data_IF_806328761727
#
_entry.id   IF_806328761727
#
_cell.length_a   1.000
_cell.length_b   1.000
_cell.length_c   1.000
_cell.angle_alpha   90.00
_cell.angle_beta   90.00
_cell.angle_gamma   90.00
#
_symmetry.space_group_name_H-M   'P 1'
#
loop_
_entity.id
_entity.type
_entity.pdbx_description
1 polymer ?
#
# COMPACT_ATOMS: atom_id res chain seq x y z
N UNK A 1 -3.36 -3.41 -11.67
CA UNK A 1 -2.08 -2.83 -12.30
C UNK A 1 -1.93 -1.64 -13.16
N UNK A 2 -1.59 -0.87 -12.97
CA UNK A 2 -1.11 0.69 -13.40
C UNK A 2 -0.45 0.76 -14.71
N UNK A 3 -1.07 0.66 -15.94
CA UNK A 3 -0.79 0.49 -17.88
C UNK A 3 0.88 1.25 -17.40
N UNK A 4 0.92 2.21 -16.45
CA UNK A 4 2.18 2.84 -17.00
C UNK A 4 3.33 2.49 -16.81
N UNK A 5 3.67 1.23 -16.09
CA UNK A 5 5.07 0.23 -16.12
C UNK A 5 5.23 -0.62 -17.31
N UNK A 6 4.84 -0.65 -18.40
CA UNK A 6 5.19 -1.61 -19.38
C UNK A 6 5.76 -0.36 -20.27
N UNK A 7 7.07 -0.68 -20.27
CA UNK A 7 7.93 0.73 -21.71
C UNK A 7 7.43 0.65 -22.83
N UNK A 8 6.53 -0.73 -23.83
CA UNK A 8 6.36 -0.33 -24.88
C UNK A 8 4.71 -0.38 -24.88
N UNK A 9 4.17 -0.09 -23.69
CA UNK A 9 2.39 0.00 -24.28
C UNK A 9 1.31 1.36 -23.89
N UNK A 10 2.68 2.78 -23.49
CA UNK A 10 2.53 4.11 -23.60
C UNK A 10 3.05 4.78 -24.68
N UNK A 11 2.03 6.00 -24.92
CA UNK A 11 2.77 7.06 -25.67
C UNK A 11 3.41 7.86 -24.74
N UNK A 12 4.47 7.90 -24.89
CA UNK A 12 5.87 8.74 -24.21
C UNK A 12 5.72 10.04 -24.58
N UNK A 13 5.87 10.96 -24.34
CA UNK A 13 5.36 12.32 -24.75
C UNK A 13 6.66 13.39 -24.36
N UNK A 14 7.48 13.58 -25.35
CA UNK A 14 8.50 14.65 -25.37
C UNK A 14 8.26 16.00 -25.26
N UNK A 15 8.36 16.68 -24.41
CA UNK A 15 7.61 18.09 -23.90
C UNK A 15 9.17 18.62 -23.27
N UNK A 16 8.28 20.17 -23.97
CA UNK A 16 9.53 21.44 -23.45
C UNK A 16 9.24 21.55 -21.87
N UNK A 17 10.39 21.69 -21.60
CA UNK A 17 10.60 22.58 -20.35
C UNK A 17 10.54 24.13 -20.17
N UNK A 18 9.82 24.57 -19.65
CA UNK A 18 9.29 25.92 -19.85
C UNK A 18 9.32 26.52 -18.37
N UNK A 19 9.14 26.14 -17.18
CA UNK A 19 9.85 27.08 -15.75
C UNK A 19 9.76 25.49 -14.74
N UNK A 20 9.65 26.23 -13.86
CA UNK A 20 10.01 25.04 -12.21
C UNK A 20 9.29 26.04 -11.51
N UNK A 21 8.58 25.52 -10.33
CA UNK A 21 8.60 26.13 -9.31
C UNK A 21 9.37 25.48 -8.04
N UNK A 22 9.56 26.66 -7.01
CA UNK A 22 10.03 25.84 -5.43
C UNK A 22 9.26 24.41 -5.05
N UNK A 23 9.96 23.51 -4.77
CA UNK A 23 9.36 23.01 -3.49
C UNK A 23 8.36 23.36 -2.37
N UNK A 24 7.25 23.05 -1.80
CA UNK A 24 6.32 23.53 -0.85
C UNK A 24 7.29 23.05 0.84
N UNK A 25 8.12 21.46 0.41
CA UNK A 25 9.20 21.61 1.34
C UNK A 25 10.51 22.38 1.38
N UNK A 26 11.04 22.49 0.44
CA UNK A 26 12.53 23.06 0.37
C UNK A 26 12.40 24.34 -0.70
N UNK A 27 12.35 25.43 0.45
CA UNK A 27 12.53 26.97 -0.22
C UNK A 27 13.20 27.05 -1.24
N UNK A 28 14.58 26.04 -1.07
CA UNK A 28 15.41 27.27 -2.60
C UNK A 28 15.86 25.61 -3.05
N UNK A 29 14.88 24.35 -3.65
CA UNK A 29 15.05 23.88 -4.78
C UNK A 29 14.02 23.68 -6.11
N UNK A 30 14.20 24.06 -7.05
CA UNK A 30 12.93 23.68 -7.80
C UNK A 30 12.90 22.30 -8.31
N UNK A 31 11.52 22.17 -7.74
CA UNK A 31 11.60 20.36 -7.90
C UNK A 31 10.00 20.38 -8.67
N UNK A 32 9.79 21.04 -8.85
CA UNK A 32 8.32 21.12 -9.92
C UNK A 32 8.45 22.37 -11.31
N UNK A 33 8.12 20.86 -12.47
CA UNK A 33 8.41 21.66 -13.78
C UNK A 33 7.20 21.48 -14.58
N UNK A 34 7.09 22.88 -14.82
CA UNK A 34 6.23 23.08 -16.34
C UNK A 34 6.88 22.72 -17.04
N UNK A 35 6.02 22.12 -18.08
CA UNK A 35 5.88 21.24 -19.28
C UNK A 35 5.42 21.87 -20.59
N UNK A 36 5.98 21.63 -21.72
CA UNK A 36 4.76 22.69 -22.61
C UNK A 36 4.53 21.85 -24.08
N UNK A 37 4.03 22.28 -24.67
CA UNK A 37 3.98 21.70 -26.00
C UNK A 37 3.96 22.47 -27.44
N UNK A 38 4.59 22.55 -28.69
CA UNK A 38 4.85 23.72 -29.10
C UNK A 38 3.55 24.01 -30.36
N UNK A 39 3.34 25.17 -30.17
CA UNK A 39 1.77 25.67 -30.77
C UNK A 39 1.81 26.43 -32.33
N UNK A 40 2.91 26.91 -32.77
CA UNK A 40 3.15 27.39 -34.05
C UNK A 40 4.04 28.53 -33.87
N UNK A 41 4.18 29.63 -34.63
CA UNK A 41 5.38 30.39 -34.51
C UNK A 41 4.98 31.82 -34.31
N UNK A 42 5.92 32.74 -33.73
CA UNK A 42 5.60 34.42 -33.60
C UNK A 42 5.57 34.82 -35.18
N UNK A 43 5.35 35.99 -35.25
CA UNK A 43 4.60 37.34 -36.34
C UNK A 43 6.10 37.16 -36.85
N UNK A 44 7.19 36.72 -35.60
CA UNK A 44 9.12 37.13 -36.23
C UNK A 44 9.67 35.58 -36.65
N UNK A 45 8.75 34.74 -36.44
CA UNK A 45 8.72 33.55 -37.11
C UNK A 45 10.03 32.69 -36.02
N UNK A 46 9.97 32.98 -34.51
CA UNK A 46 10.35 32.55 -33.37
C UNK A 46 9.24 31.52 -32.71
N UNK A 47 9.21 29.60 -32.63
CA UNK A 47 8.58 28.83 -31.98
C UNK A 47 8.06 29.45 -30.59
N UNK A 48 6.87 29.34 -30.72
CA UNK A 48 5.92 29.70 -29.63
C UNK A 48 5.50 28.28 -28.77
N UNK A 49 5.54 28.23 -27.95
CA UNK A 49 5.25 26.98 -26.38
C UNK A 49 3.85 27.70 -25.72
N UNK A 50 3.14 26.46 -25.47
CA UNK A 50 1.86 26.28 -24.75
C UNK A 50 1.87 25.93 -23.57
N UNK A 51 2.09 25.51 -22.14
CA UNK A 51 1.93 25.11 -20.82
C UNK A 51 0.58 24.24 -21.13
N UNK A 52 1.35 22.71 -20.76
CA UNK A 52 0.31 21.37 -20.70
C UNK A 52 0.35 20.94 -19.55
N UNK A 53 1.32 21.01 -18.58
CA UNK A 53 0.89 20.16 -17.00
C UNK A 53 2.68 20.52 -16.20
N UNK A 54 1.98 20.06 -15.37
CA UNK A 54 2.92 19.97 -14.19
C UNK A 54 3.58 19.08 -13.44
N UNK A 55 4.94 18.52 -13.71
CA UNK A 55 5.57 17.00 -13.43
C UNK A 55 6.85 17.56 -12.03
N UNK A 56 6.56 16.30 -11.10
CA UNK A 56 7.36 16.37 -9.69
C UNK A 56 8.42 15.26 -9.67
N UNK A 57 8.08 14.32 -10.72
CA UNK A 57 9.00 12.87 -10.37
C UNK A 57 9.52 12.46 -11.58
N UNK A 58 10.57 11.78 -10.99
CA UNK A 58 11.17 11.16 -11.94
C UNK A 58 12.73 10.88 -12.43
N UNK A 59 13.02 12.05 -11.53
CA UNK A 59 14.45 12.69 -11.51
C UNK A 59 15.09 12.19 -10.50
N UNK A 60 16.76 11.41 -10.87
CA UNK A 60 17.25 11.19 -9.67
C UNK A 60 17.95 12.48 -9.41
N UNK A 61 18.54 12.33 -7.56
CA UNK A 61 19.07 13.44 -7.12
C UNK A 61 20.04 14.35 -8.05
N UNK A 62 20.85 13.84 -8.47
CA UNK A 62 22.10 14.64 -9.15
C UNK A 62 21.21 15.47 -10.65
N UNK A 63 20.13 15.17 -11.20
CA UNK A 63 19.63 14.85 -12.39
C UNK A 63 18.41 16.47 -11.98
N UNK A 64 18.60 16.09 -10.62
CA UNK A 64 17.55 17.59 -10.00
C UNK A 64 18.33 18.81 -9.70
N UNK A 65 19.59 18.67 -9.14
CA UNK A 65 20.47 19.21 -9.06
C UNK A 65 21.15 19.94 -9.87
N UNK A 66 21.08 19.25 -11.18
CA UNK A 66 21.85 19.95 -12.62
C UNK A 66 20.57 20.73 -13.39
N UNK A 67 19.51 20.20 -13.31
CA UNK A 67 17.92 21.17 -13.49
C UNK A 67 17.65 22.59 -13.34
N UNK A 68 18.05 22.39 -11.87
CA UNK A 68 17.80 23.72 -10.63
C UNK A 68 18.95 24.43 -10.88
N UNK A 69 20.19 24.19 -11.23
CA UNK A 69 21.62 25.00 -11.50
C UNK A 69 20.99 25.43 -12.67
N UNK A 70 21.04 24.60 -13.80
CA UNK A 70 20.52 25.55 -15.55
C UNK A 70 19.20 26.69 -15.31
N UNK A 71 17.71 25.71 -14.05
CA UNK A 71 16.79 26.93 -14.49
C UNK A 71 17.09 28.10 -13.51
N UNK A 72 18.45 28.15 -12.85
CA UNK A 72 18.59 29.33 -11.56
C UNK A 72 20.00 30.11 -12.88
N UNK A 73 20.69 29.81 -13.12
CA UNK A 73 21.60 30.54 -14.26
C UNK A 73 21.03 31.33 -16.03
N UNK A 74 20.44 30.02 -16.58
CA UNK A 74 20.15 30.89 -17.42
C UNK A 74 18.38 31.14 -17.83
N UNK A 75 17.12 30.52 -16.59
CA UNK A 75 16.24 31.12 -16.42
C UNK A 75 16.09 32.23 -15.62
N UNK A 76 15.29 33.21 -15.90
CA UNK A 76 14.51 34.45 -15.50
C UNK A 76 13.29 33.85 -14.57
N UNK A 77 13.63 34.73 -13.02
CA UNK A 77 12.83 34.72 -11.73
C UNK A 77 11.27 35.53 -12.61
N UNK A 78 10.37 34.54 -12.06
CA UNK A 78 8.96 35.10 -13.19
C UNK A 78 8.58 36.16 -12.34
N UNK A 79 8.02 37.52 -13.21
CA UNK A 79 7.51 38.67 -12.79
C UNK A 79 6.78 38.94 -13.57
N UNK A 80 5.32 39.32 -13.53
CA UNK A 80 4.14 39.56 -14.37
C UNK A 80 4.56 40.41 -15.83
N UNK A 81 5.08 41.75 -15.14
CA UNK A 81 5.03 42.59 -16.09
C UNK A 81 6.36 42.91 -16.63
N UNK A 82 7.36 42.07 -16.41
CA UNK A 82 8.93 41.83 -17.28
C UNK A 82 8.55 40.81 -18.28
N UNK A 83 8.01 39.81 -17.52
CA UNK A 83 7.17 38.49 -18.73
C UNK A 83 6.95 38.73 -19.69
N UNK A 84 5.67 39.90 -19.36
CA UNK A 84 4.86 40.20 -20.49
C UNK A 84 4.89 41.22 -21.36
N UNK A 85 6.32 41.92 -21.54
CA UNK A 85 7.22 42.68 -22.05
C UNK A 85 7.82 41.71 -23.50
N UNK A 86 8.89 40.53 -22.51
CA UNK A 86 9.62 40.07 -23.09
C UNK A 86 9.45 38.28 -24.06
N UNK A 87 8.73 38.12 -23.28
CA UNK A 87 8.77 36.44 -23.40
C UNK A 87 7.00 35.82 -23.71
N UNK A 88 6.21 36.64 -23.21
CA UNK A 88 4.46 35.95 -23.42
C UNK A 88 4.19 35.75 -25.08
N UNK A 89 4.69 36.21 -25.62
CA UNK A 89 4.57 35.73 -27.21
C UNK A 89 4.98 34.35 -27.80
N UNK A 90 6.57 34.08 -26.69
CA UNK A 90 7.57 32.73 -27.25
C UNK A 90 6.72 31.80 -25.65
N UNK A 91 6.26 32.18 -24.96
CA UNK A 91 5.97 31.22 -23.84
C UNK A 91 4.35 31.43 -23.29
N UNK A 92 3.71 30.62 -23.14
CA UNK A 92 1.85 30.58 -23.17
C UNK A 92 1.70 30.07 -21.81
N UNK A 93 1.62 30.44 -21.00
CA UNK A 93 1.50 29.83 -19.53
C UNK A 93 -0.39 30.40 -18.89
N UNK A 94 -1.15 29.00 -18.20
CA UNK A 94 -2.46 29.11 -18.05
C UNK A 94 -2.52 29.85 -16.29
N UNK A 95 -3.11 29.73 -15.47
CA UNK A 95 -3.41 29.97 -14.42
C UNK A 95 -1.87 29.87 -13.53
N UNK A 96 -1.43 28.45 -13.74
CA UNK A 96 -0.19 28.14 -13.50
C UNK A 96 0.78 28.54 -13.77
N UNK A 97 1.66 29.26 -12.69
CA UNK A 97 3.00 30.52 -13.42
C UNK A 97 4.03 29.74 -12.67
N UNK A 98 5.03 29.58 -13.47
CA UNK A 98 6.28 29.20 -12.56
C UNK A 98 7.13 30.02 -11.75
N UNK A 99 7.80 30.47 -10.90
CA UNK A 99 8.82 30.34 -9.94
C UNK A 99 9.89 31.32 -10.81
N UNK A 100 10.14 30.03 -11.71
CA UNK A 100 11.54 30.33 -12.74
C UNK A 100 11.18 30.23 -14.01
N UNK A 101 11.25 31.22 -15.18
CA UNK A 101 10.71 30.54 -16.21
C UNK A 101 12.11 30.32 -17.25
N UNK A 102 12.48 29.34 -18.01
CA UNK A 102 13.67 29.72 -19.16
C UNK A 102 12.89 29.64 -21.04
N UNK A 103 13.70 30.38 -21.52
CA UNK A 103 13.60 30.96 -23.00
C UNK A 103 13.83 29.46 -23.69
N UNK A 104 12.78 28.85 -24.64
CA UNK A 104 13.08 27.81 -25.33
C UNK A 104 15.35 27.50 -25.99
N UNK A 105 15.84 28.75 -26.37
CA UNK A 105 17.31 28.42 -26.69
C UNK A 105 18.54 28.30 -25.38
N UNK A 106 17.88 27.74 -24.58
CA UNK A 106 18.53 27.46 -22.91
C UNK A 106 18.01 26.27 -22.27
N UNK A 107 16.52 25.76 -22.89
CA UNK A 107 15.95 24.95 -22.15
C UNK A 107 16.50 23.45 -22.99
N UNK A 108 15.29 22.66 -22.31
CA UNK A 108 15.84 21.20 -22.60
C UNK A 108 14.32 20.33 -23.04
N UNK A 109 14.63 19.19 -23.45
CA UNK A 109 13.17 18.59 -23.52
C UNK A 109 12.79 17.32 -22.24
N UNK A 110 12.54 16.82 -21.74
CA UNK A 110 11.45 15.70 -21.00
C UNK A 110 10.88 14.45 -22.12
N UNK A 111 11.28 13.15 -21.73
CA UNK A 111 10.61 12.43 -21.83
C UNK A 111 9.67 12.02 -21.06
N UNK A 112 8.46 12.43 -21.23
CA UNK A 112 6.82 11.98 -19.79
C UNK A 112 6.52 11.42 -20.49
N UNK A 113 6.11 9.81 -18.95
CA UNK A 113 4.76 9.41 -19.49
C UNK A 113 3.98 9.86 -18.51
N UNK A 114 3.03 9.71 -18.88
CA UNK A 114 2.07 9.98 -18.02
C UNK A 114 0.07 8.95 -18.31
N UNK A 115 -0.37 8.38 -17.19
CA UNK A 115 -1.27 7.40 -17.49
C UNK A 115 -2.37 7.72 -18.35
N UNK A 116 -2.64 9.35 -18.39
CA UNK A 116 -4.18 9.86 -19.01
C UNK A 116 -3.98 11.50 -19.30
N UNK A 117 -4.15 11.62 -20.54
CA UNK A 117 -5.23 12.96 -20.30
C UNK A 117 -6.16 13.33 -19.82
N UNK A 118 -6.49 14.91 -19.21
CA UNK A 118 -7.63 15.00 -18.71
C UNK A 118 -7.71 16.57 -19.45
N UNK A 119 -9.01 16.80 -19.54
CA UNK A 119 -9.42 18.09 -20.22
C UNK A 119 -9.21 19.02 -18.57
N UNK A 120 -8.57 20.31 -19.13
CA UNK A 120 -8.45 21.13 -18.53
C UNK A 120 -9.49 22.68 -18.45
N UNK A 121 -10.09 21.95 -17.51
CA UNK A 121 -11.44 22.95 -17.03
C UNK A 121 -10.98 24.50 -16.14
N UNK A 122 -10.28 24.37 -15.39
CA UNK A 122 -9.86 25.69 -14.32
C UNK A 122 -8.79 26.72 -15.06
N UNK A 123 -9.01 26.46 -16.53
CA UNK A 123 -7.29 27.11 -17.32
C UNK A 123 -5.96 26.97 -16.33
N UNK A 124 -5.76 26.01 -15.94
CA UNK A 124 -4.80 25.90 -14.92
C UNK A 124 -3.78 25.76 -16.08
N UNK A 125 -3.22 24.92 -17.18
CA UNK A 125 -2.36 25.31 -18.11
C UNK A 125 -3.28 25.50 -19.06
N UNK A 126 -2.20 25.94 -20.43
CA UNK A 126 -2.58 27.78 -21.48
C UNK A 126 -3.11 26.23 -22.37
N UNK A 127 -2.82 25.04 -22.89
CA UNK A 127 -3.84 23.65 -23.62
C UNK A 127 -5.24 23.15 -22.87
N UNK A 128 -5.86 22.65 -23.69
CA UNK A 128 -7.49 22.02 -22.97
C UNK A 128 -7.09 20.43 -22.67
N UNK A 129 -6.06 20.48 -22.76
CA UNK A 129 -5.84 18.65 -21.82
C UNK A 129 -4.56 19.11 -21.02
N UNK A 130 -4.45 18.26 -19.92
CA UNK A 130 -3.15 18.33 -18.82
C UNK A 130 -3.00 16.89 -18.49
N UNK A 131 -2.14 16.94 -17.76
CA UNK A 131 -1.79 15.45 -17.86
C UNK A 131 -1.82 15.07 -16.33
N UNK A 132 -1.97 13.34 -16.38
CA UNK A 132 -2.71 13.17 -14.67
C UNK A 132 -1.51 11.68 -15.15
N UNK A 133 -0.91 11.38 -13.30
CA UNK A 133 0.29 10.63 -12.91
C UNK A 133 1.42 11.11 -14.12
N UNK A 134 1.95 12.53 -14.69
CA UNK A 134 2.80 12.45 -15.47
C UNK A 134 4.52 12.21 -14.15
N UNK A 135 5.00 11.04 -15.35
CA UNK A 135 6.07 10.78 -14.86
C UNK A 135 7.40 11.33 -15.43
N UNK A 136 8.28 11.98 -15.07
CA UNK A 136 10.13 12.03 -16.46
C UNK A 136 10.71 10.55 -16.49
N UNK A 137 10.84 9.76 -17.59
CA UNK A 137 11.66 9.11 -17.85
C UNK A 137 13.11 9.64 -18.16
N UNK A 138 13.09 10.64 -18.84
CA UNK A 138 14.70 11.04 -19.08
C UNK A 138 14.73 12.30 -19.49
N UNK A 139 15.79 12.70 -19.49
CA UNK A 139 15.95 14.18 -19.85
C UNK A 139 16.69 14.19 -21.04
N UNK A 140 15.99 14.76 -22.11
CA UNK A 140 16.86 14.53 -23.90
C UNK A 140 17.69 15.64 -24.00
N UNK A 141 18.42 15.87 -23.44
CA UNK A 141 19.54 16.62 -24.08
C UNK A 141 20.14 16.37 -25.55
N UNK A 142 19.81 15.38 -26.18
CA UNK A 142 20.13 14.93 -27.53
C UNK A 142 18.94 15.25 -28.20
N UNK A 143 18.35 15.64 -27.97
CA UNK A 143 16.80 16.10 -28.80
C UNK A 143 16.70 17.76 -28.92
N UNK A 144 16.37 18.46 -30.17
CA UNK A 144 16.42 19.40 -29.90
C UNK A 144 15.18 19.70 -29.49
N UNK A 145 15.05 21.18 -29.18
CA UNK A 145 13.62 21.65 -28.24
C UNK A 145 12.34 22.08 -29.57
N UNK A 146 12.61 21.84 -30.74
CA UNK A 146 11.75 22.44 -31.56
C UNK A 146 11.19 21.21 -32.31
N UNK A 147 11.72 20.04 -32.17
CA UNK A 147 11.37 18.39 -32.33
C UNK A 147 10.39 17.91 -30.80
N UNK A 148 10.08 18.83 -30.23
CA UNK A 148 9.48 18.90 -28.57
C UNK A 148 8.17 18.49 -29.41
N UNK A 149 6.54 17.57 -28.78
CA UNK A 149 5.50 17.57 -28.98
C UNK A 149 4.91 18.75 -29.28
N UNK A 150 3.89 18.97 -30.78
CA UNK A 150 3.29 19.68 -30.98
C UNK A 150 1.84 19.67 -30.61
N UNK A 151 1.22 21.06 -30.35
CA UNK A 151 -0.54 20.81 -30.10
C UNK A 151 -1.17 19.93 -31.25
N UNK A 152 -0.94 20.09 -32.87
CA UNK A 152 -1.91 19.33 -33.42
C UNK A 152 -1.45 17.75 -33.18
N UNK A 153 -0.10 17.08 -32.72
CA UNK A 153 0.11 16.19 -32.04
C UNK A 153 -0.92 15.55 -30.84
N UNK A 154 -0.92 16.43 -30.08
CA UNK A 154 -1.83 16.54 -28.87
C UNK A 154 -3.22 16.40 -29.26
N UNK A 155 -3.61 16.89 -30.16
CA UNK A 155 -4.87 17.51 -30.91
C UNK A 155 -4.93 15.83 -31.33
N UNK A 156 -4.53 15.21 -32.03
CA UNK A 156 -4.39 13.56 -32.89
C UNK A 156 -4.73 13.14 -31.52
N UNK A 157 -3.68 12.70 -30.69
CA UNK A 157 -4.17 12.21 -29.35
C UNK A 157 -5.49 12.07 -28.53
N UNK A 158 -5.90 13.14 -28.92
CA UNK A 158 -7.36 13.86 -28.62
C UNK A 158 -8.79 13.44 -28.86
N UNK A 159 -7.83 13.41 -30.38
CA UNK A 159 -9.30 13.38 -31.34
C UNK A 159 -10.71 12.37 -30.84
N UNK A 160 -10.81 11.94 -30.67
CA UNK A 160 -12.20 11.40 -29.16
C UNK A 160 -13.02 12.34 -28.45
N UNK A 161 -12.47 13.19 -28.24
CA UNK A 161 -13.07 14.82 -27.04
C UNK A 161 -13.65 14.25 -26.13
N UNK A 162 -12.88 12.75 -25.40
CA UNK A 162 -13.39 12.28 -23.89
C UNK A 162 -12.99 13.34 -23.08
N UNK A 163 -13.78 13.21 -22.25
CA UNK A 163 -13.28 14.01 -20.57
C UNK A 163 -11.79 13.42 -20.15
N UNK A 164 -11.72 12.49 -20.35
CA UNK A 164 -10.24 11.51 -20.10
C UNK A 164 -9.88 10.76 -21.06
N UNK A 165 -8.64 10.18 -21.66
CA UNK A 165 -8.02 9.92 -22.91
C UNK A 165 -7.06 9.18 -22.33
N UNK A 166 -7.15 7.67 -21.74
CA UNK A 166 -5.86 6.89 -21.74
C UNK A 166 -4.61 6.82 -23.01
N UNK A 167 -3.48 7.09 -22.35
CA UNK A 167 -2.44 7.13 -23.03
C UNK A 167 -1.77 6.03 -23.88
N UNK A 168 -2.40 4.82 -23.31
CA UNK A 168 -2.61 3.35 -24.22
C UNK A 168 -2.35 3.39 -25.15
N UNK A 169 -1.41 2.85 -26.04
CA UNK A 169 -1.65 2.50 -27.40
C UNK A 169 -2.72 1.32 -27.38
N UNK A 170 -3.40 2.36 -28.18
CA UNK A 170 -5.01 1.78 -28.52
C UNK A 170 -4.89 -0.26 -29.61
N UNK A 171 -5.65 -0.84 -28.84
CA UNK A 171 -6.06 -1.96 -29.65
C UNK A 171 -5.02 -2.95 -30.76
N UNK A 172 -4.58 -4.04 -30.02
CA UNK A 172 -3.75 -5.14 -30.90
C UNK A 172 -5.13 -6.16 -31.44
N UNK A 173 -5.85 -5.93 -32.32
CA UNK A 173 -6.44 -7.13 -32.88
C UNK A 173 -5.34 -8.33 -33.08
N UNK A 174 -5.79 -9.27 -32.63
CA UNK A 174 -4.94 -10.63 -32.12
C UNK A 174 -4.01 -10.89 -33.88
N UNK A 175 -4.85 -10.76 -34.79
CA UNK A 175 -4.62 -11.33 -36.24
C UNK A 175 -2.95 -11.02 -36.65
N UNK A 176 -2.94 -9.11 -36.28
CA UNK A 176 -1.56 -8.37 -37.04
C UNK A 176 -0.40 -8.86 -36.49
N UNK A 177 0.19 -9.42 -35.12
CA UNK A 177 1.06 -9.54 -34.49
C UNK A 177 2.03 -11.42 -35.20
N UNK A 178 0.65 -12.23 -35.59
CA UNK A 178 0.88 -13.19 -36.07
C UNK A 178 1.76 -13.08 -37.65
N UNK A 179 2.24 -11.80 -38.56
CA UNK A 179 2.43 -12.13 -39.54
C UNK A 179 3.94 -11.54 -40.02
N UNK A 180 4.26 -10.16 -38.94
CA UNK A 180 5.75 -10.09 -39.32
C UNK A 180 6.84 -10.36 -38.25
N UNK A 181 6.40 -11.57 -37.82
CA UNK A 181 7.54 -12.56 -37.54
C UNK A 181 8.71 -12.39 -39.37
N UNK A 182 9.89 -11.14 -39.57
CA UNK A 182 11.37 -11.92 -39.54
C UNK A 182 11.90 -10.24 -40.15
N UNK A 183 12.91 -10.03 -39.28
CA UNK A 183 14.26 -9.95 -39.64
C UNK A 183 15.03 -9.05 -38.09
N UNK A 184 15.25 -9.46 -37.17
CA UNK A 184 15.97 -9.27 -36.03
C UNK A 184 17.32 -8.45 -36.27
N UNK A 185 17.75 -7.75 -35.71
CA UNK A 185 19.32 -6.77 -35.78
C UNK A 185 19.27 -6.66 -34.32
N UNK A 186 20.02 -7.84 -33.01
CA UNK A 186 19.59 -8.18 -32.00
C UNK A 186 20.30 -6.54 -31.12
N UNK A 187 20.07 -6.27 -30.07
CA UNK A 187 21.07 -5.77 -28.97
C UNK A 187 20.35 -6.74 -27.81
N UNK A 188 21.42 -7.11 -26.76
CA UNK A 188 21.27 -8.07 -25.78
C UNK A 188 19.99 -7.70 -25.03
N UNK A 189 19.24 -9.06 -25.13
CA UNK A 189 18.34 -9.48 -23.68
C UNK A 189 19.37 -9.97 -22.81
N UNK A 190 19.61 -9.42 -21.15
CA UNK A 190 20.32 -10.74 -20.03
C UNK A 190 19.22 -11.52 -19.86
N UNK A 191 19.19 -12.43 -20.53
CA UNK A 191 18.45 -13.85 -20.44
C UNK A 191 19.65 -14.55 -19.19
N UNK A 192 18.95 -14.33 -18.30
CA UNK A 192 19.84 -15.93 -17.81
C UNK A 192 19.46 -17.36 -18.24
N UNK A 193 20.48 -17.78 -18.65
CA UNK A 193 19.94 -19.56 -19.21
C UNK A 193 19.44 -20.66 -18.25
N UNK A 194 18.11 -20.72 -18.14
CA UNK A 194 17.36 -21.43 -17.78
C UNK A 194 17.74 -23.07 -18.29
N UNK A 195 18.32 -23.94 -17.70
CA UNK A 195 19.29 -24.93 -18.13
C UNK A 195 17.71 -26.08 -18.52
N UNK A 196 16.71 -25.39 -17.98
CA UNK A 196 15.69 -26.50 -18.16
C UNK A 196 14.58 -26.34 -19.73
N UNK A 197 14.37 -27.06 -20.40
CA UNK A 197 13.60 -26.82 -21.78
C UNK A 197 12.19 -27.00 -20.96
N UNK A 198 11.85 -25.70 -21.40
CA UNK A 198 10.30 -25.03 -21.24
C UNK A 198 9.45 -25.33 -21.99
N UNK A 199 8.95 -26.17 -22.86
CA UNK A 199 7.97 -26.85 -23.46
C UNK A 199 6.35 -26.47 -22.40
N UNK A 200 5.47 -26.08 -22.66
CA UNK A 200 4.16 -26.18 -21.98
C UNK A 200 3.66 -27.62 -22.69
N UNK A 201 3.22 -28.33 -21.40
CA UNK A 201 2.47 -29.36 -21.52
C UNK A 201 1.20 -29.73 -21.87
N UNK A 202 0.68 -28.87 -20.39
CA UNK A 202 -0.84 -28.21 -19.82
C UNK A 202 -0.69 -27.11 -20.11
N UNK A 203 -2.23 -27.01 -19.83
CA UNK A 203 -2.68 -25.16 -20.05
C UNK A 203 -3.98 -25.35 -18.12
N UNK A 204 -3.13 -25.99 -17.30
CA UNK A 204 -4.24 -25.98 -15.85
C UNK A 204 -3.92 -24.79 -15.16
N UNK A 205 -2.63 -24.17 -15.37
CA UNK A 205 -2.92 -23.06 -14.60
C UNK A 205 -2.83 -21.36 -15.60
N UNK A 206 -3.01 -21.83 -16.67
CA UNK A 206 -3.41 -20.88 -18.00
C UNK A 206 -4.70 -19.55 -17.12
N UNK A 207 -4.02 -18.37 -17.27
CA UNK A 207 -4.22 -17.37 -16.71
C UNK A 207 -4.01 -17.18 -15.52
N UNK A 208 -3.58 -17.79 -14.57
CA UNK A 208 -2.98 -17.68 -12.93
C UNK A 208 -1.53 -16.80 -13.27
N UNK A 209 -1.26 -15.59 -12.72
CA UNK A 209 0.53 -15.17 -12.31
C UNK A 209 0.86 -16.02 -11.42
N UNK A 210 1.50 -16.61 -11.33
CA UNK A 210 2.45 -16.81 -9.98
C UNK A 210 3.37 -16.51 -9.40
N UNK A 211 3.83 -15.81 -8.07
CA UNK A 211 5.27 -15.14 -7.51
C UNK A 211 5.81 -16.62 -6.30
N UNK A 212 7.27 -16.55 -6.98
CA UNK A 212 7.49 -17.82 -5.75
C UNK A 212 8.09 -16.89 -5.55
N UNK A 213 8.10 -17.04 -3.68
CA UNK A 213 9.49 -16.51 -2.88
C UNK A 213 10.57 -16.87 -2.62
N UNK A 214 10.42 -18.31 -2.83
CA UNK A 214 11.47 -19.51 -2.20
C UNK A 214 11.30 -20.59 -2.77
N UNK A 215 11.74 -21.40 -3.19
CA UNK A 215 12.11 -23.33 -3.08
C UNK A 215 12.14 -23.82 -1.94
N UNK A 216 11.70 -25.14 -1.81
CA UNK A 216 11.68 -26.18 -0.78
C UNK A 216 13.27 -26.42 -0.96
N UNK A 217 13.71 -27.67 -0.49
CA UNK A 217 15.12 -28.61 -0.19
C UNK A 217 14.78 -29.48 -1.16
N UNK A 218 13.96 -29.89 -1.67
CA UNK A 218 13.66 -30.82 -2.28
C UNK A 218 13.61 -30.07 -4.00
N UNK A 219 12.71 -29.02 -4.17
CA UNK A 219 12.17 -28.04 -5.45
C UNK A 219 13.06 -26.84 -5.35
N UNK A 220 14.27 -26.46 -6.06
CA UNK A 220 14.78 -25.70 -6.42
C UNK A 220 14.07 -24.13 -6.86
N UNK A 221 13.78 -23.17 -6.35
CA UNK A 221 12.66 -21.80 -7.01
C UNK A 221 13.01 -21.72 -8.59
N UNK A 222 13.58 -22.26 -9.18
CA UNK A 222 13.94 -22.12 -10.70
C UNK A 222 13.33 -23.30 -11.20
N UNK A 223 13.45 -24.54 -10.63
CA UNK A 223 12.44 -25.55 -10.74
C UNK A 223 11.15 -25.27 -10.72
N UNK A 224 10.76 -24.84 -9.93
CA UNK A 224 9.08 -24.78 -9.41
C UNK A 224 8.52 -23.52 -10.25
N UNK A 225 9.38 -22.48 -10.91
CA UNK A 225 9.17 -21.70 -11.96
C UNK A 225 9.17 -22.30 -12.87
N UNK A 226 9.98 -23.05 -13.37
CA UNK A 226 10.09 -23.88 -14.89
C UNK A 226 8.55 -25.02 -14.49
N UNK A 227 8.21 -25.80 -13.43
CA UNK A 227 6.63 -26.15 -13.62
C UNK A 227 5.43 -25.40 -13.75
N UNK A 228 5.95 -24.40 -13.39
CA UNK A 228 4.04 -23.55 -13.53
C UNK A 228 4.25 -22.74 -14.13
N UNK A 229 5.33 -22.99 -15.50
CA UNK A 229 5.22 -22.58 -16.96
C UNK A 229 4.97 -23.69 -17.52
N UNK A 230 5.44 -24.87 -17.24
CA UNK A 230 5.44 -25.95 -18.02
C UNK A 230 3.38 -26.54 -17.44
N UNK A 231 3.14 -26.10 -16.88
CA UNK A 231 1.83 -25.92 -16.51
C UNK A 231 0.66 -25.23 -17.41
N UNK A 232 1.51 -23.98 -17.84
CA UNK A 232 0.67 -23.51 -18.50
C UNK A 232 0.01 -22.11 -17.71
N UNK A 233 0.84 -21.52 -16.49
CA UNK A 233 1.02 -20.75 -15.36
C UNK A 233 2.28 -19.70 -15.77
N UNK A 234 1.80 -18.20 -15.50
CA UNK A 234 2.64 -17.21 -15.44
C UNK A 234 3.35 -16.94 -14.44
N UNK A 235 4.95 -16.63 -14.51
CA UNK A 235 5.86 -16.93 -13.59
C UNK A 235 6.06 -14.92 -13.50
N UNK A 236 6.09 -14.54 -12.24
CA UNK A 236 6.84 -13.04 -12.30
C UNK A 236 7.85 -13.37 -11.11
N UNK A 237 9.01 -12.55 -11.63
CA UNK A 237 10.24 -12.18 -10.42
C UNK A 237 9.98 -11.34 -9.59
N UNK A 238 8.98 -10.54 -9.82
CA UNK A 238 8.36 -9.31 -8.57
C UNK A 238 7.01 -10.08 -8.28
N UNK A 239 6.99 -9.30 -6.74
CA UNK A 239 5.53 -9.57 -6.51
C UNK A 239 4.83 -8.08 -6.51
N UNK A 240 3.82 -7.98 -7.71
CA UNK A 240 3.30 -6.78 -8.15
C UNK A 240 1.59 -7.40 -8.39
N UNK A 241 0.86 -5.95 -8.38
CA UNK A 241 -0.57 -6.31 -8.22
C UNK A 241 -1.09 -7.32 -9.42
N UNK A 242 -0.35 -7.97 -10.20
CA UNK A 242 -1.34 -8.99 -11.16
C UNK A 242 -0.51 -10.56 -10.60
N UNK A 243 0.34 -10.71 -9.87
CA UNK A 243 0.62 -11.90 -9.17
C UNK A 243 -0.92 -12.33 -8.34
N UNK A 244 -1.72 -13.04 -8.85
CA UNK A 244 -2.86 -14.05 -8.13
C UNK A 244 -2.29 -14.99 -7.34
N UNK A 245 -1.68 -15.73 -6.93
CA UNK A 245 -0.72 -16.24 -6.10
C UNK A 245 0.52 -16.07 -6.07
N UNK A 246 1.24 -16.24 -4.55
CA UNK A 246 2.40 -16.23 -4.14
C UNK A 246 2.55 -17.65 -3.39
N UNK A 247 3.71 -18.31 -4.35
CA UNK A 247 4.18 -19.12 -3.44
C UNK A 247 5.43 -19.62 -2.87
N UNK A 248 5.60 -20.55 -1.36
CA UNK A 248 6.18 -20.04 -0.62
C UNK A 248 6.92 -21.17 -0.44
N UNK A 249 7.98 -21.90 -0.28
CA UNK A 249 8.47 -23.08 0.00
C UNK A 249 9.29 -23.05 1.80
N UNK A 250 9.63 -22.28 1.79
CA UNK A 250 10.05 -21.94 3.02
C UNK A 250 9.52 -20.99 4.14
N UNK A 251 9.22 -21.13 4.92
CA UNK A 251 8.58 -19.91 5.87
C UNK A 251 9.40 -18.97 6.48
N UNK A 252 9.62 -17.53 5.64
CA UNK A 252 10.56 -16.85 6.01
C UNK A 252 9.66 -15.12 7.13
N UNK A 253 10.36 -14.60 8.06
CA UNK A 253 9.82 -13.65 7.94
C UNK A 253 9.28 -12.67 6.97
N UNK A 254 10.03 -12.19 5.90
CA UNK A 254 9.25 -12.33 4.46
C UNK A 254 7.52 -12.45 4.27
N UNK A 255 7.65 -13.34 4.60
CA UNK A 255 6.11 -13.82 4.60
C UNK A 255 5.18 -13.27 5.47
N UNK A 256 4.99 -13.07 6.54
CA UNK A 256 4.72 -11.99 8.01
C UNK A 256 4.88 -10.72 6.88
N UNK A 257 5.91 -9.87 6.27
CA UNK A 257 5.30 -8.57 6.21
C UNK A 257 5.07 -8.39 4.94
N UNK A 258 4.70 -9.84 3.81
CA UNK A 258 3.84 -9.97 2.71
C UNK A 258 2.62 -10.25 3.05
N UNK A 259 2.19 -11.04 4.57
CA UNK A 259 0.79 -11.13 4.68
C UNK A 259 -0.05 -9.45 5.13
N UNK A 260 0.86 -8.73 5.78
CA UNK A 260 0.70 -7.55 6.77
C UNK A 260 -0.03 -6.69 5.44
N UNK A 261 0.81 -6.36 4.54
CA UNK A 261 0.04 -5.46 3.35
C UNK A 261 -1.04 -5.65 2.82
N UNK A 262 -2.03 -6.70 3.06
CA UNK A 262 -3.60 -6.88 2.60
C UNK A 262 -3.47 -6.65 1.23
N UNK A 263 -2.57 -7.36 0.34
CA UNK A 263 -3.06 -7.09 -1.40
C UNK A 263 -3.70 -8.31 -1.15
N UNK A 264 -4.27 -8.12 -3.17
CA UNK A 264 -4.77 -9.11 -3.62
C UNK A 264 -4.49 -10.19 -4.53
N UNK A 265 -3.60 -11.21 -3.82
CA UNK A 265 -3.29 -11.85 -4.09
C UNK A 265 -3.48 -13.11 -3.15
N UNK A 266 -3.67 -14.37 -2.78
CA UNK A 266 -3.44 -15.32 -2.25
C UNK A 266 -1.65 -16.00 -1.95
N UNK A 267 -1.37 -16.13 -0.71
CA UNK A 267 -0.21 -16.77 -0.09
C UNK A 267 0.06 -18.18 0.08
N UNK A 268 0.30 -18.79 -0.22
CA UNK A 268 0.14 -20.58 -0.17
C UNK A 268 1.05 -21.15 -0.38
N UNK A 269 1.45 -22.62 0.19
CA UNK A 269 2.53 -23.51 0.38
C UNK A 269 2.70 -23.92 -1.01
N UNK A 270 4.31 -24.13 -1.51
CA UNK A 270 4.34 -24.68 -2.76
C UNK A 270 4.30 -26.33 -2.30
N UNK A 271 3.53 -26.81 -1.45
CA UNK A 271 2.65 -28.21 -1.66
C UNK A 271 1.65 -28.33 -2.26
N UNK A 272 0.85 -27.37 -2.30
CA UNK A 272 0.44 -26.76 -3.28
C UNK A 272 0.67 -27.21 -4.46
N UNK A 273 1.41 -26.55 -5.07
CA UNK A 273 2.21 -26.83 -6.69
C UNK A 273 1.99 -28.26 -6.94
N UNK A 274 2.98 -29.06 -5.78
CA UNK A 274 3.08 -30.60 -5.96
C UNK A 274 1.93 -31.36 -5.79
N UNK A 275 0.80 -30.99 -5.32
CA UNK A 275 -0.72 -31.63 -5.42
C UNK A 275 -1.18 -31.19 -6.78
N UNK A 276 -1.36 -30.02 -7.72
CA UNK A 276 -1.46 -29.58 -8.70
C UNK A 276 -0.67 -30.98 -9.90
N UNK A 277 0.85 -31.29 -9.45
CA UNK A 277 1.38 -31.69 -10.56
C UNK A 277 1.33 -33.68 -10.10
N UNK A 278 0.37 -33.15 -9.12
CA UNK A 278 0.44 -35.12 -9.04
C UNK A 278 -0.86 -35.57 -9.43
N UNK A 279 -1.72 -34.55 -9.26
CA UNK A 279 -3.44 -34.57 -9.70
C UNK A 279 -3.56 -34.45 -11.19
N UNK A 280 -2.56 -33.60 -11.68
CA UNK A 280 -2.99 -33.47 -13.24
C UNK A 280 -3.85 -32.07 -13.27
N UNK A 281 -4.39 -32.00 -12.48
CA UNK A 281 -5.94 -30.69 -12.56
C UNK A 281 -5.38 -29.85 -11.54
N UNK A 282 -6.68 -28.75 -11.38
CA UNK A 282 -6.45 -27.68 -10.64
C UNK A 282 -7.39 -28.19 -9.33
N UNK A 283 -6.73 -28.18 -8.10
CA UNK A 283 -6.80 -28.73 -7.07
C UNK A 283 -6.96 -27.16 -6.05
N UNK A 284 -8.41 -27.51 -4.89
CA UNK A 284 -8.66 -26.16 -4.11
C UNK A 284 -7.66 -26.18 -3.05
N UNK A 285 -7.42 -25.04 -2.08
CA UNK A 285 -6.75 -25.10 -1.36
C UNK A 285 -6.86 -25.91 -0.03
N UNK A 286 -5.90 -25.88 0.67
CA UNK A 286 -6.27 -26.87 2.30
C UNK A 286 -5.39 -26.29 3.02
N UNK A 287 -6.39 -26.13 4.62
CA UNK A 287 -6.02 -25.48 5.66
C UNK A 287 -3.96 -25.22 5.83
N UNK A 288 -3.72 -26.35 5.81
CA UNK A 288 -2.13 -26.81 5.91
C UNK A 288 -0.94 -25.73 5.50
N UNK A 289 -2.05 -25.56 3.82
CA UNK A 289 -1.35 -24.47 2.61
C UNK A 289 -1.70 -23.47 2.82
N UNK A 290 -2.60 -23.07 3.32
CA UNK A 290 -2.52 -21.42 3.23
C UNK A 290 -1.97 -20.74 4.49
N UNK A 291 -1.46 -19.57 3.42
CA UNK A 291 -0.94 -18.28 5.21
C UNK A 291 -1.50 -17.29 4.94
N UNK A 292 -2.35 -16.69 3.85
CA UNK A 292 -3.43 -15.61 3.42
C UNK A 292 -4.38 -16.18 2.50
N UNK A 293 -5.36 -15.69 2.32
CA UNK A 293 -6.73 -15.65 1.40
C UNK A 293 -6.92 -14.15 1.28
N UNK A 294 -7.14 -13.41 -0.57
CA UNK A 294 -7.28 -12.45 -0.22
C UNK A 294 -8.38 -12.50 -0.91
N UNK A 295 -9.65 -11.20 -0.71
CA UNK A 295 -10.66 -10.98 -1.05
C UNK A 295 -10.88 -10.85 -2.56
N UNK A 296 -10.31 -11.68 -3.42
CA UNK A 296 -10.36 -12.12 -5.12
C UNK A 296 -11.15 -12.19 -5.79
N UNK A 297 -12.08 -12.06 -6.49
CA UNK A 297 -13.44 -11.87 -6.97
C UNK A 297 -13.20 -13.17 -8.12
N UNK A 298 -11.62 -14.35 -8.02
CA UNK A 298 -11.45 -15.52 -8.82
C UNK A 298 -11.37 -16.04 -7.90
N UNK A 299 -12.01 -16.46 -6.34
CA UNK A 299 -10.98 -17.22 -5.54
C UNK A 299 -12.02 -18.56 -5.62
N UNK A 300 -12.22 -19.29 -6.59
CA UNK A 300 -12.65 -20.49 -6.70
C UNK A 300 -11.99 -21.42 -5.64
N UNK A 301 -10.74 -21.43 -5.72
CA UNK A 301 -9.61 -22.12 -5.16
C UNK A 301 -9.88 -22.14 -3.23
N UNK A 302 -10.34 -21.31 -2.63
CA UNK A 302 -10.79 -21.34 -1.31
C UNK A 302 -12.16 -21.34 -0.92
N UNK A 303 -12.89 -21.52 -1.59
CA UNK A 303 -14.16 -21.32 -1.36
C UNK A 303 -14.64 -22.49 0.09
N UNK A 304 -13.89 -22.93 0.13
CA UNK A 304 -14.40 -24.20 2.04
C UNK A 304 -13.51 -23.09 3.65
N UNK A 305 -12.44 -22.73 3.01
CA UNK A 305 -11.49 -21.88 3.60
C UNK A 305 -12.05 -21.07 4.33
N UNK A 306 -11.79 -20.25 5.55
CA UNK A 306 -11.87 -18.80 5.41
C UNK A 306 -11.06 -18.15 5.56
N UNK A 307 -10.48 -16.34 5.88
CA UNK A 307 -9.69 -15.36 5.50
C UNK A 307 -8.29 -16.09 5.99
N UNK A 308 -8.31 -16.46 7.08
CA UNK A 308 -7.04 -17.24 7.97
C UNK A 308 -6.62 -18.24 7.85
N UNK A 309 -7.43 -19.14 6.65
CA UNK A 309 -7.54 -20.48 5.87
C UNK A 309 -8.05 -21.30 7.11
N UNK A 310 -8.26 -21.59 8.03
CA UNK A 310 -9.17 -22.31 8.71
C UNK A 310 -10.55 -23.03 7.84
N UNK A 311 -11.29 -24.50 8.29
CA UNK A 311 -11.78 -24.72 7.17
C UNK A 311 -13.72 -24.32 8.12
N UNK A 312 -14.09 -24.45 7.52
CA UNK A 312 -16.04 -24.24 7.57
C UNK A 312 -16.27 -25.62 8.02
N UNK A 313 -15.94 -26.09 7.55
CA UNK A 313 -16.27 -27.83 7.36
C UNK A 313 -15.37 -29.04 7.87
N UNK A 314 -14.70 -28.98 8.73
CA UNK A 314 -13.68 -29.92 8.81
C UNK A 314 -13.30 -28.91 10.44
N UNK A 315 -12.83 -29.93 11.41
CA UNK A 315 -12.07 -29.90 12.75
C UNK A 315 -10.56 -29.09 12.66
N UNK A 316 -10.38 -27.94 12.90
CA UNK A 316 -8.87 -27.98 12.91
C UNK A 316 -7.81 -28.75 14.47
N UNK A 317 -6.32 -28.86 14.41
CA UNK A 317 -6.09 -29.28 15.38
C UNK A 317 -5.24 -28.23 15.75
N UNK A 318 -4.67 -28.59 17.27
CA UNK A 318 -4.05 -27.26 17.98
C UNK A 318 -2.93 -26.39 17.36
N UNK A 319 -2.07 -27.16 16.48
CA UNK A 319 -1.09 -26.84 15.84
C UNK A 319 -1.46 -26.19 14.42
N UNK A 320 -2.82 -26.70 13.98
CA UNK A 320 -3.66 -25.24 12.74
C UNK A 320 -4.64 -24.47 13.69
N UNK A 321 -4.44 -24.48 14.37
CA UNK A 321 -5.53 -23.28 15.14
C UNK A 321 -4.05 -22.09 15.52
N UNK A 322 -2.90 -22.78 15.73
CA UNK A 322 -1.57 -21.73 16.35
C UNK A 322 -1.43 -21.27 15.48
N UNK A 323 -1.30 -21.80 14.16
CA UNK A 323 -0.67 -21.12 12.88
C UNK A 323 -2.29 -20.41 12.31
N UNK A 324 -3.27 -20.32 12.61
CA UNK A 324 -4.29 -19.53 12.43
C UNK A 324 -4.06 -18.14 13.13
N UNK A 325 -4.12 -18.25 14.43
CA UNK A 325 -3.20 -17.28 15.36
C UNK A 325 -2.39 -16.04 14.63
N UNK A 326 -1.12 -16.97 14.19
CA UNK A 326 0.03 -16.17 13.65
C UNK A 326 -0.18 -15.41 12.60
N UNK A 327 -1.17 -15.78 12.02
CA UNK A 327 -2.05 -15.05 10.74
C UNK A 327 -2.27 -13.98 11.17
N UNK A 328 -3.36 -14.39 12.28
CA UNK A 328 -4.64 -13.11 12.47
C UNK A 328 -3.17 -12.28 12.99
N UNK A 329 -2.26 -12.68 13.80
CA UNK A 329 -1.41 -11.26 14.57
C UNK A 329 -0.32 -10.37 13.05
N UNK A 330 -0.61 -11.23 11.86
CA UNK A 330 0.39 -11.06 11.11
C UNK A 330 -0.28 -9.86 10.20
N UNK A 331 -1.96 -10.29 10.25
CA UNK A 331 -2.67 -9.24 9.99
C UNK A 331 -2.79 -8.25 10.62
N UNK A 332 -2.57 -7.72 11.92
CA UNK A 332 -2.80 -6.89 12.59
C UNK A 332 -4.13 -7.15 13.03
N UNK A 333 -4.84 -8.06 12.80
CA UNK A 333 -6.47 -8.11 13.34
C UNK A 333 -6.04 -8.62 14.70
N UNK A 334 -6.84 -8.33 15.87
CA UNK A 334 -7.46 -8.21 16.92
C UNK A 334 -8.72 -8.97 17.14
N UNK A 335 -8.32 -10.32 17.96
CA UNK A 335 -9.66 -11.32 18.84
C UNK A 335 -10.32 -9.30 19.13
N UNK A 336 -11.48 -9.14 18.91
CA UNK A 336 -11.93 -8.17 19.76
C UNK A 336 -13.17 -8.79 20.58
N UNK A 337 -13.08 -9.30 21.85
CA UNK A 337 -13.40 -9.95 23.06
C UNK A 337 -15.01 -9.39 23.09
N UNK A 338 -15.16 -8.11 22.78
CA UNK A 338 -16.89 -7.92 23.18
C UNK A 338 -17.80 -8.72 23.92
N UNK A 339 -16.90 -9.02 25.52
CA UNK A 339 -17.77 -10.20 26.27
C UNK A 339 -18.27 -11.43 25.85
N UNK A 340 -17.55 -12.02 24.98
CA UNK A 340 -17.81 -13.13 23.68
C UNK A 340 -17.37 -14.75 24.14
N UNK A 341 -15.96 -14.30 25.12
CA UNK A 341 -14.95 -15.65 25.85
C UNK A 341 -15.52 -15.54 27.24
N UNK A 342 -16.96 -16.63 27.69
CA UNK A 342 -17.16 -17.17 29.19
C UNK A 342 -15.88 -18.50 28.98
N UNK A 343 -14.71 -18.01 29.74
CA UNK A 343 -13.95 -19.10 30.70
C UNK A 343 -14.41 -20.07 31.63
N UNK A 344 -14.89 -21.00 31.45
CA UNK A 344 -15.68 -21.48 32.49
C UNK A 344 -14.85 -22.21 33.90
N UNK A 345 -13.03 -22.42 33.85
CA UNK A 345 -12.37 -22.63 34.41
C UNK A 345 -11.57 -22.17 35.53
N UNK A 346 -11.57 -21.11 35.64
CA UNK A 346 -10.64 -20.52 36.45
C UNK A 346 -11.40 -19.26 36.94
N UNK A 347 -10.92 -18.29 38.46
CA UNK A 347 -11.50 -17.01 38.99
C UNK A 347 -11.74 -16.25 37.76
N UNK A 348 -12.59 -15.46 37.38
CA UNK A 348 -12.84 -14.53 36.49
C UNK A 348 -13.99 -13.32 37.37
N UNK A 349 -13.01 -12.39 37.27
CA UNK A 349 -13.61 -11.11 37.84
C UNK A 349 -13.97 -10.15 36.52
N UNK A 350 -14.47 -10.10 35.63
CA UNK A 350 -14.47 -9.53 34.57
C UNK A 350 -15.69 -8.41 34.50
N UNK A 351 -17.03 -8.91 35.19
CA UNK A 351 -18.19 -8.24 35.83
C UNK A 351 -17.91 -7.31 37.23
N UNK A 352 -16.49 -7.51 37.49
CA UNK A 352 -16.40 -6.68 38.66
C UNK A 352 -15.81 -5.40 38.94
N UNK A 353 -16.39 -4.42 38.89
CA UNK A 353 -15.03 -3.18 39.29
C UNK A 353 -14.92 -2.83 40.64
N UNK A 354 -13.86 -3.13 41.14
CA UNK A 354 -13.41 -3.62 42.68
C UNK A 354 -12.42 -1.64 43.53
N UNK A 355 -13.11 -1.94 44.64
CA UNK A 355 -12.35 -0.58 45.29
C UNK A 355 -11.46 -1.50 46.29
N UNK A 356 -10.11 -1.34 45.96
CA UNK A 356 -9.48 -2.28 47.53
C UNK A 356 -9.14 -0.76 48.85
N UNK A 357 -9.61 -1.78 49.98
CA UNK A 357 -9.75 -0.42 51.43
C UNK A 357 -8.55 -0.59 51.84
N UNK A 358 -7.74 0.45 51.17
CA UNK A 358 -5.89 0.88 50.94
C UNK A 358 -5.80 1.64 52.71
N UNK A 359 -7.08 2.92 52.70
CA UNK A 359 -7.04 3.96 53.87
C UNK A 359 -7.77 3.10 54.71
N UNK A 360 -7.07 4.33 56.00
CA UNK A 360 -8.46 4.24 57.28
C UNK A 360 -9.48 4.91 56.87
N UNK A 361 -9.75 5.84 56.55
CA UNK A 361 -11.11 6.61 56.09
C UNK A 361 -11.40 6.42 54.42
N UNK A 362 -12.31 5.34 53.83
CA UNK A 362 -12.27 5.05 52.45
C UNK A 362 -11.91 6.64 51.47
N UNK A 363 -11.48 6.67 50.41
CA UNK A 363 -11.34 7.59 48.92
C UNK A 363 -10.08 8.91 50.19
N UNK A 364 -9.80 8.60 51.68
CA UNK A 364 -8.86 9.92 51.90
C UNK A 364 -7.57 9.30 51.73
N UNK A 365 -7.17 9.76 50.38
CA UNK A 365 -5.36 9.23 50.68
C UNK A 365 -4.67 9.89 51.95
N UNK A 366 -4.96 10.91 52.44
CA UNK A 366 -4.20 11.21 53.36
C UNK A 366 -4.27 10.92 55.09
N UNK A 367 -5.04 9.96 54.91
CA UNK A 367 -5.64 8.95 55.81
C UNK A 367 -4.58 7.73 56.44
N UNK A 368 -4.24 7.05 57.15
CA UNK A 368 -3.35 5.88 57.41
C UNK A 368 -4.03 4.97 56.22
N UNK A 369 -2.77 4.35 55.64
CA UNK A 369 -2.58 3.14 54.78
C UNK A 369 -2.81 2.19 55.83
N UNK A 370 -3.75 1.17 55.84
CA UNK A 370 -3.97 0.10 56.61
C UNK A 370 -4.34 -1.02 55.82
N UNK A 371 -3.71 -1.51 54.31
CA UNK A 371 -3.83 -2.60 54.16
C UNK A 371 -3.05 -2.13 52.82
N UNK A 372 -2.19 -3.05 52.39
CA UNK A 372 -1.05 -3.15 51.11
C UNK A 372 -2.03 -3.71 50.56
N UNK A 373 -2.45 -3.44 49.50
CA UNK A 373 -3.21 -3.79 48.36
C UNK A 373 -2.69 -4.08 46.67
N UNK A 374 -1.61 -3.66 46.78
CA UNK A 374 -0.94 -3.62 45.67
C UNK A 374 -0.76 -4.77 44.40
N UNK A 375 -0.32 -6.13 45.68
CA UNK A 375 -0.06 -7.62 44.86
C UNK A 375 -1.51 -8.25 44.94
N UNK A 376 -2.86 -7.68 45.65
CA UNK A 376 -3.99 -8.44 45.50
C UNK A 376 -4.55 -7.53 44.17
N UNK A 377 -4.30 -6.41 44.33
CA UNK A 377 -4.92 -5.64 42.92
C UNK A 377 -4.32 -5.99 41.43
N UNK A 378 -3.08 -6.69 41.38
CA UNK A 378 -2.59 -6.76 40.15
C UNK A 378 -2.90 -8.05 40.21
N UNK A 379 -3.63 -9.18 41.11
CA UNK A 379 -3.84 -10.34 40.92
C UNK A 379 -5.40 -10.32 40.82
N UNK A 380 -6.15 -9.50 41.01
CA UNK A 380 -7.81 -9.27 40.55
C UNK A 380 -8.02 -8.44 38.92
N UNK A 381 -6.76 -7.43 38.85
CA UNK A 381 -6.46 -7.29 37.02
C UNK A 381 -6.21 -8.55 36.55
N UNK A 382 -4.98 -9.55 37.00
CA UNK A 382 -5.13 -10.52 36.05
C UNK A 382 -6.09 -11.59 35.77
N UNK A 383 -7.33 -11.68 36.62
CA UNK A 383 -8.01 -12.10 36.77
C UNK A 383 -9.58 -11.82 35.97
N UNK A 384 -8.81 -10.47 35.15
CA UNK A 384 -9.45 -9.42 34.30
C UNK A 384 -10.91 -8.24 35.02
N UNK A 385 -10.47 -8.37 36.16
CA UNK A 385 -11.05 -7.06 37.09
C UNK A 385 -10.63 -5.66 36.79
N UNK A 386 -11.67 -4.92 37.02
CA UNK A 386 -11.23 -3.50 36.97
C UNK A 386 -11.25 -2.71 38.18
N UNK A 387 -10.06 -1.99 38.35
CA UNK A 387 -9.65 -1.74 39.65
C UNK A 387 -9.97 -0.20 39.97
N UNK A 388 -10.63 0.23 40.43
CA UNK A 388 -10.70 1.65 41.05
C UNK A 388 -10.17 2.35 41.90
N UNK A 389 -9.79 3.58 42.04
CA UNK A 389 -8.71 4.12 42.59
C UNK A 389 -10.11 4.89 44.20
N UNK A 390 -11.23 4.99 43.79
CA UNK A 390 -12.21 5.61 44.68
C UNK A 390 -13.42 5.01 44.09
N UNK A 391 -14.30 4.61 45.25
CA UNK A 391 -15.66 4.60 45.56
C UNK A 391 -16.61 5.28 44.92
N UNK A 392 -16.75 5.03 43.33
CA UNK A 392 -17.39 5.69 42.34
C UNK A 392 -18.44 4.87 41.75
N UNK A 393 -19.83 5.73 41.10
CA UNK A 393 -20.64 4.76 40.59
C UNK A 393 -20.76 3.21 40.02
N UNK A 394 -19.71 3.25 39.23
CA UNK A 394 -18.90 2.19 38.44
C UNK A 394 -18.87 0.92 40.34
N UNK A 395 -18.17 1.63 40.71
CA UNK A 395 -17.65 0.49 42.01
C UNK A 395 -18.65 -0.59 42.47
N UNK A 396 -18.84 -2.21 41.99
CA UNK A 396 -19.66 -3.01 42.53
C UNK A 396 -18.75 -4.00 43.48
N UNK A 397 -17.60 -3.87 43.50
CA UNK A 397 -17.13 -4.65 44.91
C UNK A 397 -16.05 -3.79 45.85
N UNK A 398 -15.93 -4.12 46.74
CA UNK A 398 -14.96 -3.98 47.63
C UNK A 398 -13.85 -4.69 48.23
N UNK A 399 -13.05 -4.96 48.29
CA UNK A 399 -11.70 -5.72 48.59
C UNK A 399 -11.25 -4.75 49.95
N UNK A 400 -11.36 -6.03 51.28
CA UNK A 400 -10.57 -5.49 52.46
C UNK A 400 -9.76 -6.70 52.84
N UNK A 401 -9.03 -6.65 53.63
CA UNK A 401 -7.85 -7.58 54.53
C UNK A 401 -8.15 -8.38 55.17
N UNK A 402 -9.57 -8.62 55.22
CA UNK A 402 -10.10 -10.16 56.20
C UNK A 402 -10.54 -9.52 57.43
N UNK A 403 -10.32 -8.63 58.17
CA UNK A 403 -10.71 -8.21 59.56
C UNK A 403 -11.65 -7.93 59.69
N UNK A 404 -12.31 -8.89 60.63
CA UNK A 404 -14.20 -8.59 60.76
C UNK A 404 -14.12 -7.13 61.79
N UNK A 405 -13.81 -6.44 62.31
CA UNK A 405 -13.50 -5.21 62.74
C UNK A 405 -13.85 -4.04 61.88
N UNK A 406 -12.94 -3.89 60.82
CA UNK A 406 -12.74 -3.31 59.26
C UNK A 406 -14.08 -3.93 58.53
N UNK A 407 -14.42 -4.89 58.40
CA UNK A 407 -15.70 -5.21 57.57
C UNK A 407 -17.29 -4.11 58.09
N UNK A 408 -17.31 -4.70 59.73
CA UNK A 408 -18.20 -4.20 59.93
C UNK A 408 -18.62 -1.92 60.12
N UNK A 409 -17.12 -1.96 60.63
CA UNK A 409 -16.89 -0.38 59.72
C UNK A 409 -17.38 -0.74 58.28
N UNK A 410 -17.04 -0.97 57.25
CA UNK A 410 -17.36 -0.66 55.90
C UNK A 410 -18.36 -0.78 55.41
N UNK A 411 -19.56 -1.69 56.20
CA UNK A 411 -20.45 -2.10 56.14
C UNK A 411 -21.75 -0.67 56.42
N UNK A 412 -21.51 -0.19 57.67
CA UNK A 412 -21.56 0.88 58.54
C UNK A 412 -21.07 2.42 57.64
N UNK A 413 -19.72 2.42 56.79
CA UNK A 413 -19.82 3.73 56.04
C UNK A 413 -20.59 3.61 54.21
N UNK A 414 -20.57 2.12 53.58
CA UNK A 414 -21.66 1.90 52.75
C UNK A 414 -22.69 2.46 53.16
N UNK A 415 -23.47 2.14 54.29
CA UNK A 415 -24.89 2.69 54.77
C UNK A 415 -25.06 4.02 54.64
N UNK A 416 -24.12 4.97 54.91
CA UNK A 416 -23.66 5.98 55.40
C UNK A 416 -24.15 6.74 54.10
N UNK A 417 -23.53 6.09 52.66
CA UNK A 417 -23.04 7.30 51.71
C UNK A 417 -24.40 6.16 51.05
N UNK A 418 -25.36 5.28 50.66
CA UNK A 418 -26.06 4.74 50.30
C UNK A 418 -25.84 4.10 48.93
N UNK A 419 -24.89 3.02 49.32
CA UNK A 419 -24.55 2.17 48.42
C UNK A 419 -24.15 0.50 48.90
N UNK A 420 -25.33 0.38 49.30
CA UNK A 420 -25.73 -1.02 49.93
C UNK A 420 -25.46 -2.27 48.47
N UNK A 421 -25.66 -1.64 47.22
CA UNK A 421 -25.42 -2.91 46.02
C UNK A 421 -24.16 -2.69 46.25
N UNK A 422 -22.84 -2.77 46.65
CA UNK A 422 -21.58 -2.77 46.53
C UNK A 422 -21.57 -3.79 47.78
N UNK A 423 -20.93 -5.28 46.81
CA UNK A 423 -20.68 -6.65 47.16
C UNK A 423 -19.42 -6.50 47.92
N UNK A 424 -19.37 -6.89 49.51
CA UNK A 424 -17.97 -6.92 50.27
C UNK A 424 -17.75 -8.57 50.40
N UNK A 425 -16.08 -8.24 49.54
CA UNK A 425 -15.21 -9.33 50.04
C UNK A 425 -14.04 -9.48 50.64
N UNK A 426 -13.15 -10.34 51.60
CA UNK A 426 -12.09 -10.48 51.75
C UNK A 426 -11.22 -10.90 50.86
N UNK A 427 -9.79 -10.66 50.81
CA UNK A 427 -8.95 -10.86 49.65
C UNK A 427 -8.52 -12.07 49.47
N UNK A 428 -8.58 -13.12 50.55
CA UNK A 428 -8.94 -14.49 50.47
C UNK A 428 -9.62 -15.24 49.49
N UNK A 429 -10.44 -14.30 48.68
CA UNK A 429 -11.00 -15.09 47.70
C UNK A 429 -10.14 -15.20 45.88
N UNK A 430 -8.92 -14.26 45.95
CA UNK A 430 -8.10 -14.21 45.19
C UNK A 430 -7.57 -15.56 44.75
N UNK A 431 -7.25 -15.75 46.09
CA UNK A 431 -6.40 -17.36 45.70
C UNK A 431 -7.02 -18.51 46.14
N UNK A 432 -8.51 -18.49 46.29
CA UNK A 432 -9.33 -19.98 46.08
C UNK A 432 -9.15 -20.71 44.56
#
# INVERSE_FOLDING_TARGET
MKLEYFQDSMNDLDLIVMGAKFATSTRNTLNSFIVGVKSGNTADGRATYRSLGKVTAGLNNEQLEDIDRLLKTAGKKFDPVTFADTTADVLIFGNEKPDYYIEPQHTLVFQIRASELIRNNDSSFATSYTLRFPRILNVRRDKPVDECLTVDELLNLTKSNKAVIKLAKGRIELEEILKTSSRKVAKPKLVMPTIFDVRQVCDILEGFTVYLLNGTEEMSKEQAESFVQKVGGNTSFRLVDTVDIVLVGIKTEKVGKIIARRANYDIVDLKWLQRVLEHGDLVPYRQGEVYYIAPNYKNILADGLDMYGDSYTEGTTVEGLKRTFEIIEHMGDFCNVNDTIRYTGSLNCIDYNAYFDKYEIPNDKNSKLIYDSLIDEIEFRFYNGYVCDTICEEVNLLVYSGEEGRRKFLEEYLNNINRTDIELRCNSFLYK
#
